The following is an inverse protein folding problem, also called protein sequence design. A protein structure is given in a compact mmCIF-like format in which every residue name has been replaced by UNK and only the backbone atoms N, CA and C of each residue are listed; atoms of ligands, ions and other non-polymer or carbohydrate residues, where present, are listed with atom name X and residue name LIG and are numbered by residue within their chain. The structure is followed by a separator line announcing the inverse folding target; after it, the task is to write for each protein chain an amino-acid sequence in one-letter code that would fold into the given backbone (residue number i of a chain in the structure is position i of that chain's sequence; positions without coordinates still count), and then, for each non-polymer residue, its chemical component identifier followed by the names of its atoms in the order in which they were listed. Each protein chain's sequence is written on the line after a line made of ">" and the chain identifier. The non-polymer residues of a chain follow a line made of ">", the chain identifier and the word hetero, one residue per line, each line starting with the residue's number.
data_IF_988510949102
#
_entry.id   IF_988510949102
#
_cell.length_a   1.000
_cell.length_b   1.000
_cell.length_c   1.000
_cell.angle_alpha   90.00
_cell.angle_beta   90.00
_cell.angle_gamma   90.00
#
_symmetry.space_group_name_H-M   'P 1'
#
loop_
_entity.id
_entity.type
_entity.pdbx_description
1 polymer ?
#
# COMPACT_ATOMS: atom_id res chain seq x y z
N UNK A 1 17.91 15.19 33.96
CA UNK A 1 17.50 16.09 32.83
C UNK A 1 18.04 15.21 31.62
N UNK A 2 17.98 14.90 30.79
CA UNK A 2 18.47 14.41 29.37
C UNK A 2 16.97 12.97 29.05
N UNK A 3 17.21 12.85 27.69
CA UNK A 3 16.92 13.66 26.45
C UNK A 3 16.19 14.10 25.91
N UNK A 4 15.82 15.34 24.53
CA UNK A 4 14.43 15.25 24.14
C UNK A 4 14.78 14.85 22.61
N UNK A 5 13.78 13.54 22.82
CA UNK A 5 14.01 12.73 21.04
C UNK A 5 13.56 13.55 20.21
N UNK A 6 13.91 14.20 19.53
CA UNK A 6 13.64 15.12 18.07
C UNK A 6 13.39 14.02 17.15
N UNK A 7 11.82 13.21 17.19
CA UNK A 7 11.57 11.96 16.55
C UNK A 7 11.02 12.95 15.29
N UNK A 8 12.15 13.44 14.13
CA UNK A 8 11.09 13.67 12.52
C UNK A 8 10.09 12.88 12.83
N UNK A 9 8.74 13.41 12.56
CA UNK A 9 7.93 12.90 12.24
C UNK A 9 7.62 11.63 11.18
N UNK A 10 7.81 10.62 11.47
CA UNK A 10 7.85 9.34 10.28
C UNK A 10 6.55 9.62 9.51
N UNK A 11 6.35 10.72 8.33
CA UNK A 11 5.52 10.90 7.44
C UNK A 11 5.03 9.79 6.40
N UNK A 12 4.09 8.91 7.64
CA UNK A 12 3.23 7.79 6.51
C UNK A 12 2.33 8.51 5.49
N UNK A 13 1.97 7.54 4.73
CA UNK A 13 0.32 7.75 4.09
C UNK A 13 -0.49 8.04 4.89
N UNK A 14 -1.71 8.56 4.58
CA UNK A 14 -3.04 8.94 4.90
C UNK A 14 -3.45 8.17 4.65
N UNK A 15 -4.51 6.86 5.04
CA UNK A 15 -5.91 6.37 3.72
C UNK A 15 -5.97 7.17 2.46
N UNK A 16 -6.22 7.89 2.81
CA UNK A 16 -6.39 9.01 0.94
C UNK A 16 -5.48 9.03 0.10
N UNK A 17 -3.91 9.47 0.60
CA UNK A 17 -2.86 9.29 0.10
C UNK A 17 -2.35 7.71 -0.35
N UNK A 18 -2.56 6.46 0.44
CA UNK A 18 -2.45 5.37 0.07
C UNK A 18 -3.23 4.73 -1.25
N UNK A 19 -4.26 5.60 -1.34
CA UNK A 19 -5.54 5.07 -2.22
C UNK A 19 -5.12 5.85 -3.52
N UNK A 20 -4.47 6.79 -3.21
CA UNK A 20 -4.06 7.86 -4.73
C UNK A 20 -2.79 6.83 -5.33
N UNK A 21 -2.00 6.66 -4.27
CA UNK A 21 -1.10 5.63 -4.26
C UNK A 21 -0.96 4.51 -5.56
N UNK A 22 -2.31 4.05 -4.92
CA UNK A 22 -2.91 2.72 -5.48
C UNK A 22 -3.00 2.82 -7.07
N UNK A 23 -4.21 4.14 -7.32
CA UNK A 23 -4.31 4.50 -7.98
C UNK A 23 -3.23 4.80 -9.58
N UNK A 24 -2.49 5.49 -8.96
CA UNK A 24 -1.29 6.34 -9.49
C UNK A 24 -0.44 4.90 -10.30
N UNK A 25 -0.71 3.89 -9.16
CA UNK A 25 -0.04 2.83 -9.76
C UNK A 25 -0.09 1.85 -10.70
N UNK A 26 -1.53 1.80 -10.54
CA UNK A 26 -2.57 0.88 -11.56
C UNK A 26 -2.15 1.95 -13.09
N UNK A 27 -2.67 3.07 -13.10
CA UNK A 27 -2.70 4.04 -14.49
C UNK A 27 -1.07 3.35 -15.18
N UNK A 28 -0.12 3.37 -14.16
CA UNK A 28 1.61 3.21 -14.51
C UNK A 28 1.77 1.77 -15.19
N UNK A 29 0.77 0.77 -14.51
CA UNK A 29 0.45 -0.71 -15.15
C UNK A 29 -0.65 -0.88 -16.33
N UNK A 30 -1.41 0.05 -16.30
CA UNK A 30 -2.57 -0.08 -17.87
C UNK A 30 -3.23 -0.69 -16.80
N UNK A 31 -3.87 -1.05 -15.60
CA UNK A 31 -5.13 -1.19 -14.94
C UNK A 31 -6.14 -0.07 -14.86
N UNK A 32 -7.36 -0.45 -15.42
CA UNK A 32 -8.51 0.21 -15.12
C UNK A 32 -9.53 0.50 -13.88
N UNK A 33 -9.32 -0.94 -13.99
CA UNK A 33 -10.20 -0.79 -12.52
C UNK A 33 -9.48 -1.91 -11.36
N UNK A 34 -9.92 -1.70 -9.84
CA UNK A 34 -9.68 -3.01 -9.00
C UNK A 34 -10.07 -4.15 -9.42
N UNK A 35 -11.17 -4.36 -10.07
CA UNK A 35 -11.32 -5.94 -10.20
C UNK A 35 -10.26 -6.21 -11.23
N UNK A 36 -9.34 -5.89 -12.31
CA UNK A 36 -8.38 -6.21 -12.85
C UNK A 36 -7.08 -6.61 -11.91
N UNK A 37 -6.80 -5.91 -10.53
CA UNK A 37 -6.43 -5.92 -9.91
C UNK A 37 -6.01 -7.15 -9.00
N UNK A 38 -7.44 -7.37 -8.93
CA UNK A 38 -7.92 -8.50 -7.83
C UNK A 38 -8.09 -10.10 -8.37
N UNK A 39 -8.23 -9.87 -10.11
CA UNK A 39 -7.99 -10.68 -10.59
C UNK A 39 -7.09 -11.36 -11.03
N UNK A 40 -5.89 -10.96 -10.48
CA UNK A 40 -4.20 -10.86 -11.20
C UNK A 40 -3.85 -11.46 -9.95
N UNK A 41 -3.97 -10.71 -8.88
CA UNK A 41 -3.67 -10.91 -7.29
C UNK A 41 -4.36 -12.31 -6.66
N UNK A 42 -5.43 -12.60 -7.25
CA UNK A 42 -6.12 -13.44 -6.71
C UNK A 42 -6.97 -12.72 -5.02
N UNK A 43 -6.70 -11.75 -5.12
CA UNK A 43 -7.12 -11.33 -3.43
C UNK A 43 -8.54 -10.47 -4.04
N UNK A 44 -9.60 -10.48 -2.89
CA UNK A 44 -10.78 -10.11 -3.19
C UNK A 44 -10.59 -8.36 -3.38
N UNK A 45 -11.68 -7.97 -4.44
CA UNK A 45 -11.50 -6.20 -4.76
C UNK A 45 -11.39 -5.48 -3.36
N UNK A 46 -13.06 -6.41 -2.88
CA UNK A 46 -13.16 -5.44 -1.65
C UNK A 46 -11.86 -5.57 -0.18
N UNK A 47 -11.28 -6.42 -0.37
CA UNK A 47 -9.78 -6.87 0.44
C UNK A 47 -8.73 -5.65 0.32
N UNK A 48 -8.63 -5.90 -1.59
CA UNK A 48 -7.60 -4.69 -1.57
C UNK A 48 -7.91 -2.86 -1.56
N UNK A 49 -9.38 -2.83 -1.71
CA UNK A 49 -9.94 -1.57 -1.34
C UNK A 49 -9.86 -1.09 0.30
N UNK A 50 -10.08 -2.14 0.80
CA UNK A 50 -9.83 -2.03 2.64
C UNK A 50 -8.61 -2.06 3.30
N UNK A 51 -7.47 -2.62 2.09
CA UNK A 51 -6.12 -1.91 2.57
C UNK A 51 -5.42 -0.85 1.76
N UNK A 52 -6.00 -0.61 0.85
CA UNK A 52 -5.40 1.14 0.27
C UNK A 52 -6.43 2.08 1.03
N UNK A 53 -7.01 1.61 1.91
CA UNK A 53 -8.21 2.75 2.42
C UNK A 53 -7.96 2.49 3.76
N UNK A 54 -6.46 1.44 4.24
CA UNK A 54 -6.31 1.29 5.61
C UNK A 54 -7.17 0.69 6.70
N UNK A 55 -7.88 0.45 6.03
CA UNK A 55 -9.33 0.13 7.23
C UNK A 55 -9.14 -1.16 7.60
N UNK A 56 -8.26 -2.07 6.59
CA UNK A 56 -7.76 -3.53 6.92
C UNK A 56 -6.29 -3.86 6.44
N UNK A 57 -5.50 -4.32 7.28
CA UNK A 57 -3.91 -4.98 7.19
C UNK A 57 -4.04 -6.01 6.35
N UNK A 58 -3.41 -6.60 5.21
CA UNK A 58 -3.30 -7.10 4.64
C UNK A 58 -2.05 -8.63 5.44
N UNK A 59 -2.47 -9.66 4.84
CA UNK A 59 -1.65 -10.91 5.83
C UNK A 59 -0.28 -10.37 5.35
N UNK A 60 0.36 -11.09 5.66
CA UNK A 60 2.05 -11.38 5.40
C UNK A 60 1.87 -12.12 3.58
N UNK A 61 1.26 -13.23 4.25
CA UNK A 61 0.82 -14.23 3.23
C UNK A 61 0.46 -13.67 1.59
N UNK A 62 -0.03 -12.51 1.71
CA UNK A 62 -0.72 -11.50 0.51
C UNK A 62 0.41 -10.46 -0.02
N UNK A 63 1.77 -10.52 0.91
CA UNK A 63 2.39 -9.63 0.35
C UNK A 63 2.95 -9.18 -0.87
N UNK A 64 3.52 -10.99 -0.83
CA UNK A 64 4.16 -11.87 -2.06
C UNK A 64 3.25 -11.66 -3.92
N UNK A 65 1.83 -11.79 -3.74
CA UNK A 65 0.86 -11.48 -4.72
C UNK A 65 0.87 -9.75 -5.25
N UNK A 66 0.72 -9.44 -3.98
CA UNK A 66 0.48 -7.87 -4.12
C UNK A 66 2.15 -7.10 -4.71
N UNK A 67 3.21 -7.54 -4.62
CA UNK A 67 4.18 -7.16 -4.95
C UNK A 67 4.43 -7.11 -6.33
N UNK A 68 4.24 -8.60 -6.74
CA UNK A 68 4.73 -9.45 -7.86
C UNK A 68 2.97 -8.93 -9.35
N UNK A 69 2.09 -8.36 -8.75
CA UNK A 69 0.95 -7.65 -9.49
C UNK A 69 1.11 -6.36 -9.64
N UNK A 70 1.39 -5.61 -8.26
CA UNK A 70 1.87 -4.32 -8.44
C UNK A 70 3.33 -3.99 -8.87
N UNK A 71 3.87 -4.87 -9.35
CA UNK A 71 5.44 -4.93 -9.83
C UNK A 71 6.25 -3.74 -8.62
N UNK A 72 6.05 -4.09 -7.37
CA UNK A 72 6.89 -3.23 -6.80
C UNK A 72 7.88 -3.80 -5.66
N UNK A 73 8.82 -3.38 -4.86
CA UNK A 73 9.22 -4.29 -3.78
C UNK A 73 8.78 -3.85 -2.48
N UNK A 74 8.72 -4.78 -1.91
CA UNK A 74 8.38 -4.89 -0.48
C UNK A 74 8.18 -3.99 0.18
N UNK A 75 9.37 -2.81 0.67
CA UNK A 75 9.37 -1.79 1.10
C UNK A 75 8.45 -0.70 0.58
N UNK A 76 8.55 -0.74 -0.79
CA UNK A 76 7.65 0.12 -1.70
C UNK A 76 6.15 0.07 -1.24
N UNK A 77 5.73 -1.26 -1.11
CA UNK A 77 4.38 -1.85 -1.26
C UNK A 77 4.18 -1.71 0.28
N UNK A 78 4.97 -1.15 1.47
CA UNK A 78 4.58 -1.47 2.73
C UNK A 78 4.44 0.26 2.99
N UNK A 79 5.20 1.15 2.12
CA UNK A 79 5.06 2.69 2.20
C UNK A 79 4.15 2.82 1.48
N UNK A 80 3.42 2.03 0.72
CA UNK A 80 2.36 2.38 0.08
C UNK A 80 0.86 1.96 0.48
N UNK A 81 1.08 1.13 1.87
CA UNK A 81 -0.39 0.62 3.02
C UNK A 81 -0.09 1.58 3.92
N UNK A 82 0.97 2.63 4.08
CA UNK A 82 0.78 3.58 5.28
C UNK A 82 1.70 2.71 6.03
N UNK A 83 2.17 1.86 6.41
CA UNK A 83 2.22 0.89 7.22
C UNK A 83 4.06 0.95 7.57
N UNK A 84 4.36 1.72 6.31
CA UNK A 84 6.27 2.22 6.46
C UNK A 84 6.45 3.57 6.29
N UNK A 85 7.43 3.96 6.76
CA UNK A 85 7.50 5.73 6.63
C UNK A 85 8.15 5.94 4.97
N UNK A 86 8.06 6.96 4.45
CA UNK A 86 8.52 7.47 3.66
C UNK A 86 9.88 8.18 3.62
N UNK A 87 10.92 8.55 4.63
CA UNK A 87 11.85 8.85 4.90
C UNK A 87 13.18 8.25 4.66
#
# INVERSE_FOLDING_TARGET
>A
MKAKTNKKSAKRYTPDETYSWLRDRMTKLGYTSLEQVAAETGINRGNIYRYFTQDQRPSVALMEPLCQVLKVSPQALLIGLGVWDRN
#
